data_IF_258241061980
#
_entry.id   IF_258241061980
#
_cell.length_a   1.000
_cell.length_b   1.000
_cell.length_c   1.000
_cell.angle_alpha   90.00
_cell.angle_beta   90.00
_cell.angle_gamma   90.00
#
_symmetry.space_group_name_H-M   'P 1'
#
loop_
_entity.id
_entity.type
_entity.pdbx_description
1 polymer ?
#
# COMPACT_ATOMS: atom_id res chain seq x y z
N UNK A 1 -33.58 14.92 -16.52
CA UNK A 1 -33.17 13.50 -16.81
C UNK A 1 -31.64 13.27 -17.11
N UNK A 2 -30.85 13.64 -16.12
CA UNK A 2 -29.54 13.61 -16.56
C UNK A 2 -29.45 12.66 -14.90
N UNK A 3 -29.01 11.63 -14.72
CA UNK A 3 -28.40 10.43 -13.62
C UNK A 3 -27.37 9.72 -14.70
N UNK A 4 -26.24 10.50 -15.03
CA UNK A 4 -24.73 10.24 -15.43
C UNK A 4 -24.33 9.97 -13.62
N UNK A 5 -24.18 8.51 -13.54
CA UNK A 5 -23.61 8.31 -12.11
C UNK A 5 -21.76 8.25 -12.46
N UNK A 6 -21.49 8.78 -11.21
CA UNK A 6 -20.32 9.22 -10.44
C UNK A 6 -19.54 7.72 -11.13
N UNK A 7 -18.76 7.80 -12.56
CA UNK A 7 -18.01 6.61 -12.77
C UNK A 7 -16.99 6.31 -12.00
N UNK A 8 -16.62 5.47 -11.22
CA UNK A 8 -15.88 5.25 -10.55
C UNK A 8 -14.74 4.74 -11.36
N UNK A 9 -14.02 5.44 -11.34
CA UNK A 9 -13.06 5.17 -12.34
C UNK A 9 -11.17 4.31 -11.67
N UNK A 10 -11.38 3.15 -11.65
CA UNK A 10 -10.25 2.28 -11.25
C UNK A 10 -9.45 1.92 -12.27
N UNK A 11 -7.78 2.18 -11.92
CA UNK A 11 -6.80 1.69 -12.87
C UNK A 11 -6.60 0.37 -12.16
N UNK A 12 -5.86 -0.50 -13.08
CA UNK A 12 -5.40 -1.71 -12.73
C UNK A 12 -3.64 -1.69 -12.73
N UNK A 13 -3.60 -2.65 -11.79
CA UNK A 13 -1.63 -2.67 -11.95
C UNK A 13 -1.51 -3.95 -11.72
N UNK A 14 -0.78 -5.01 -11.92
CA UNK A 14 -1.24 -6.26 -11.33
C UNK A 14 0.00 -6.63 -10.63
N UNK A 15 1.52 -5.98 -10.58
CA UNK A 15 2.56 -5.45 -9.90
C UNK A 15 2.63 -4.14 -9.77
N UNK A 16 2.93 -4.18 -8.23
CA UNK A 16 2.90 -3.08 -7.64
C UNK A 16 4.48 -2.36 -7.52
N UNK A 17 5.20 -1.07 -8.35
CA UNK A 17 5.93 -1.07 -8.14
C UNK A 17 6.93 -0.34 -6.82
N UNK A 18 6.10 -0.32 -6.13
CA UNK A 18 6.43 0.20 -4.77
C UNK A 18 6.82 -0.66 -3.95
N UNK A 19 6.12 -1.49 -3.66
CA UNK A 19 5.96 -2.80 -3.17
C UNK A 19 7.27 -3.89 -3.02
N UNK A 20 7.80 -3.78 -4.86
CA UNK A 20 9.09 -3.96 -5.29
C UNK A 20 10.10 -2.71 -4.39
N UNK A 21 9.99 -1.35 -4.87
CA UNK A 21 10.78 -1.02 -4.30
C UNK A 21 11.25 -0.95 -2.79
N UNK A 22 10.00 -0.86 -2.01
CA UNK A 22 10.56 -1.37 -0.64
C UNK A 22 10.91 -2.89 -0.27
N UNK A 23 10.84 -3.74 -1.37
CA UNK A 23 11.20 -5.03 -1.04
C UNK A 23 12.93 -4.62 -1.06
N UNK A 24 13.23 -3.57 -2.48
CA UNK A 24 14.30 -3.67 -2.68
C UNK A 24 15.59 -2.75 -1.75
N UNK A 25 14.89 -1.88 -1.37
CA UNK A 25 15.27 -1.25 0.17
C UNK A 25 15.68 -2.07 1.17
N UNK A 26 14.52 -2.83 1.63
CA UNK A 26 14.96 -3.90 2.64
C UNK A 26 16.21 -4.78 2.26
N UNK A 27 16.18 -5.46 1.14
CA UNK A 27 17.46 -6.01 0.73
C UNK A 27 18.63 -5.64 0.52
N UNK A 28 18.80 -4.12 0.12
CA UNK A 28 19.90 -3.67 -0.11
C UNK A 28 20.37 -3.08 1.05
N UNK A 29 19.36 -2.86 1.83
CA UNK A 29 20.20 -2.38 3.58
C UNK A 29 20.94 -3.49 4.37
N UNK A 30 19.74 -4.94 4.01
CA UNK A 30 20.53 -6.03 4.82
C UNK A 30 21.86 -6.38 4.30
N UNK A 31 22.21 -6.39 2.96
CA UNK A 31 23.16 -6.92 2.36
C UNK A 31 24.36 -5.98 2.31
N UNK A 32 24.18 -4.29 2.84
CA UNK A 32 25.07 -3.65 3.59
C UNK A 32 25.10 -3.77 4.69
N UNK A 33 24.43 -4.34 6.01
CA UNK A 33 24.85 -4.96 6.85
C UNK A 33 25.32 -5.93 7.31
N UNK A 34 24.97 -6.84 6.60
CA UNK A 34 25.42 -8.58 6.31
C UNK A 34 26.09 -9.31 5.55
N UNK A 35 27.13 -8.91 5.14
CA UNK A 35 28.28 -9.04 4.13
C UNK A 35 28.01 -10.72 3.34
N UNK A 36 27.59 -11.83 4.25
CA UNK A 36 27.10 -12.73 4.07
C UNK A 36 25.45 -13.02 2.98
N UNK A 37 24.68 -11.79 3.47
CA UNK A 37 23.52 -11.45 2.08
C UNK A 37 23.72 -11.27 1.07
N UNK A 38 24.97 -10.68 0.81
CA UNK A 38 25.64 -9.78 -0.64
C UNK A 38 25.66 -11.22 -1.88
N UNK A 39 26.13 -12.08 -1.14
CA UNK A 39 25.86 -13.39 -2.22
C UNK A 39 24.56 -13.59 -3.45
N UNK A 40 24.88 -13.70 -4.28
CA UNK A 40 23.87 -13.87 -5.47
C UNK A 40 23.03 -15.41 -5.06
N UNK A 41 21.76 -15.07 -4.68
CA UNK A 41 21.25 -16.09 -4.34
C UNK A 41 20.69 -15.77 -2.58
N UNK A 42 21.55 -15.46 -2.24
CA UNK A 42 21.45 -15.31 -0.27
C UNK A 42 20.24 -14.52 -0.03
N UNK A 43 19.60 -13.69 -0.68
CA UNK A 43 17.95 -13.15 -0.80
C UNK A 43 17.17 -13.58 -1.81
N UNK A 44 16.30 -13.96 -1.54
CA UNK A 44 15.08 -14.09 -2.58
C UNK A 44 13.87 -13.18 -2.72
N UNK A 45 13.76 -12.55 -3.30
CA UNK A 45 12.22 -11.65 -3.71
C UNK A 45 10.84 -12.65 -4.08
N UNK A 46 10.27 -12.63 -3.18
CA UNK A 46 9.22 -13.81 -3.29
C UNK A 46 7.80 -12.63 -3.74
N UNK A 47 6.40 -13.00 -4.72
CA UNK A 47 5.80 -11.96 -4.72
C UNK A 47 4.72 -12.62 -4.62
N UNK A 48 3.64 -12.09 -3.09
CA UNK A 48 2.70 -13.46 -2.70
C UNK A 48 1.14 -11.62 -3.35
N UNK A 49 0.43 -12.67 -3.71
CA UNK A 49 -1.06 -12.20 -4.53
C UNK A 49 -2.37 -12.15 -3.23
N UNK A 50 -2.69 -11.11 -2.53
CA UNK A 50 -3.77 -10.70 -1.31
C UNK A 50 -5.00 -11.35 -2.23
N UNK A 51 -5.56 -11.12 -1.56
CA UNK A 51 -7.59 -10.99 -1.61
C UNK A 51 -7.48 -9.66 -1.83
N UNK A 52 -7.36 -8.46 -1.29
CA UNK A 52 -7.50 -7.07 -1.67
C UNK A 52 -7.10 -6.62 -3.11
N UNK A 53 -5.77 -7.59 -3.22
CA UNK A 53 -5.49 -7.08 -4.84
C UNK A 53 -6.67 -7.85 -5.78
N UNK A 54 -7.28 -8.58 -5.31
CA UNK A 54 -8.36 -9.08 -6.68
C UNK A 54 -9.95 -8.26 -6.24
N UNK A 55 -10.33 -7.90 -5.11
CA UNK A 55 -11.06 -6.87 -5.05
C UNK A 55 -11.39 -5.02 -5.27
N UNK A 56 -11.35 -5.14 -6.14
CA UNK A 56 -10.63 -3.52 -6.97
C UNK A 56 -11.62 -2.44 -6.88
N UNK A 57 -13.37 -3.57 -7.17
CA UNK A 57 -14.21 -2.87 -7.76
C UNK A 57 -15.09 -2.10 -6.17
N UNK A 58 -14.78 -2.19 -5.57
CA UNK A 58 -15.89 -1.87 -4.44
C UNK A 58 -14.96 -0.73 -3.40
N UNK A 59 -15.79 -0.02 -2.74
CA UNK A 59 -15.24 1.07 -1.82
C UNK A 59 -14.50 -0.01 -0.60
N UNK A 60 -12.78 0.49 -0.20
CA UNK A 60 -12.46 -0.44 0.80
C UNK A 60 -13.09 -0.33 1.79
N UNK A 61 -13.97 0.64 2.73
CA UNK A 61 -15.05 0.69 3.34
C UNK A 61 -15.85 -0.31 3.76
N UNK A 62 -16.30 -0.86 2.67
CA UNK A 62 -17.40 -1.70 2.39
C UNK A 62 -17.17 -3.19 2.26
N UNK A 63 -15.54 -3.28 2.07
CA UNK A 63 -15.24 -4.48 1.96
C UNK A 63 -15.02 -5.13 3.22
N UNK A 64 -15.10 -4.85 4.16
CA UNK A 64 -15.35 -5.52 5.68
C UNK A 64 -14.47 -6.79 6.15
N UNK A 65 -13.38 -6.24 6.46
CA UNK A 65 -12.22 -7.83 6.79
C UNK A 65 -11.20 -7.29 7.34
N UNK A 66 -11.12 -7.94 8.39
CA UNK A 66 -9.55 -7.95 9.44
C UNK A 66 -8.12 -8.16 8.44
N UNK A 67 -7.23 -7.72 7.48
CA UNK A 67 -6.07 -8.32 7.48
C UNK A 67 -6.59 -8.26 5.67
N UNK A 68 -7.27 -7.36 4.55
CA UNK A 68 -7.05 -7.80 3.66
C UNK A 68 -5.90 -7.99 2.60
N UNK A 69 -4.77 -7.20 3.02
CA UNK A 69 -3.39 -7.25 2.21
C UNK A 69 -2.60 -7.88 2.96
N UNK A 70 -2.88 -8.19 3.89
CA UNK A 70 -1.45 -9.40 4.91
C UNK A 70 -1.92 -10.37 5.29
N UNK A 71 -3.62 -11.20 5.34
CA UNK A 71 -3.57 -12.09 5.02
C UNK A 71 -2.81 -12.99 4.68
N UNK A 72 -2.57 -13.47 3.46
CA UNK A 72 -2.13 -14.56 2.42
C UNK A 72 0.06 -14.40 2.69
N UNK A 73 0.35 -13.14 3.32
CA UNK A 73 1.74 -13.11 3.66
C UNK A 73 2.05 -13.49 5.28
N UNK A 74 1.23 -13.41 5.81
CA UNK A 74 0.77 -13.91 7.15
C UNK A 74 0.76 -15.41 7.35
N UNK A 75 -0.07 -15.87 6.46
CA UNK A 75 0.18 -17.42 6.26
C UNK A 75 1.40 -17.75 5.87
N UNK A 76 1.86 -17.37 4.77
CA UNK A 76 3.25 -17.66 4.08
C UNK A 76 4.44 -17.65 5.26
N UNK A 77 4.31 -16.27 6.57
CA UNK A 77 5.36 -16.45 7.32
C UNK A 77 5.06 -17.64 8.46
N UNK A 78 3.49 -17.71 8.72
CA UNK A 78 3.28 -18.79 9.39
C UNK A 78 3.66 -20.24 9.20
N UNK A 79 3.68 -20.42 8.06
CA UNK A 79 4.19 -22.10 7.07
C UNK A 79 5.52 -21.59 6.82
N UNK A 80 6.75 -20.88 7.45
CA UNK A 80 7.92 -20.71 6.94
C UNK A 80 7.93 -20.71 5.78
N UNK A 81 6.94 -20.38 4.43
CA UNK A 81 7.45 -20.20 3.07
C UNK A 81 8.43 -18.86 2.92
N UNK A 82 8.08 -18.33 3.53
CA UNK A 82 9.13 -16.71 4.07
C UNK A 82 9.66 -16.92 5.18
N UNK A 83 11.05 -15.74 5.25
CA UNK A 83 11.44 -15.07 6.37
C UNK A 83 11.22 -14.39 6.85
N UNK A 84 10.99 -13.33 6.11
CA UNK A 84 10.50 -12.01 6.48
C UNK A 84 9.44 -10.95 5.64
N UNK A 85 8.55 -10.17 5.92
CA UNK A 85 7.48 -9.69 5.30
C UNK A 85 8.06 -8.35 5.43
N UNK A 86 7.81 -7.62 3.98
CA UNK A 86 8.10 -5.84 3.75
C UNK A 86 6.20 -5.25 3.81
N UNK A 87 5.79 -4.62 4.81
CA UNK A 87 4.87 -3.92 4.65
C UNK A 87 4.72 -2.37 4.36
N UNK A 88 3.74 -1.88 3.71
CA UNK A 88 3.74 -0.67 3.92
C UNK A 88 3.16 -0.57 5.51
N UNK A 89 3.86 0.39 6.74
CA UNK A 89 3.34 0.17 7.73
C UNK A 89 1.94 0.73 8.18
N UNK A 90 1.14 1.40 6.73
CA UNK A 90 -0.34 2.20 7.02
C UNK A 90 -1.21 0.83 6.91
N UNK A 91 -0.72 -0.12 6.66
CA UNK A 91 -1.75 -1.08 5.75
C UNK A 91 -1.39 -2.14 6.73
N UNK A 92 -0.87 -2.40 7.61
CA UNK A 92 -0.45 -3.13 8.99
C UNK A 92 -1.53 -3.16 9.81
N UNK A 93 -2.66 -4.27 9.79
CA UNK A 93 -3.31 -4.30 11.16
C UNK A 93 -3.00 -3.99 12.58
N UNK A 94 -3.84 -3.41 13.24
CA UNK A 94 -3.65 -2.84 14.80
C UNK A 94 -3.08 -4.31 15.25
N UNK A 95 -3.58 -5.17 15.46
CA UNK A 95 -3.31 -6.61 15.52
C UNK A 95 -2.55 -7.34 14.77
N UNK A 96 -1.37 -7.83 15.32
CA UNK A 96 -0.56 -9.04 14.97
C UNK A 96 -1.18 -10.45 14.77
N UNK A 97 -1.16 -11.35 13.57
CA UNK A 97 -1.60 -12.70 13.65
C UNK A 97 -0.56 -13.21 15.15
N UNK A 98 -1.43 -14.41 15.91
CA UNK A 98 -0.43 -14.73 16.28
C UNK A 98 0.87 -15.91 16.22
N UNK A 99 2.43 -15.54 17.02
CA UNK A 99 3.47 -15.79 16.68
C UNK A 99 4.21 -14.82 15.93
N UNK A 100 3.39 -14.19 15.13
CA UNK A 100 4.20 -13.24 14.20
C UNK A 100 4.41 -12.14 15.10
N UNK A 101 5.43 -11.05 14.64
CA UNK A 101 6.42 -10.46 15.48
C UNK A 101 6.48 -8.99 14.62
N UNK A 102 6.56 -7.62 14.99
CA UNK A 102 6.73 -6.65 13.96
C UNK A 102 8.24 -5.59 14.54
N UNK A 103 9.40 -6.51 14.54
CA UNK A 103 10.15 -5.90 15.56
C UNK A 103 11.16 -4.37 14.99
N UNK A 104 10.99 -4.47 13.45
CA UNK A 104 11.46 -3.62 12.64
C UNK A 104 10.27 -2.49 11.70
N UNK A 105 11.29 -1.01 11.80
CA UNK A 105 10.70 -0.05 11.23
C UNK A 105 12.21 0.76 10.33
N UNK A 106 12.07 0.39 8.88
CA UNK A 106 13.15 1.47 8.44
C UNK A 106 12.93 2.66 8.70
N UNK A 107 14.10 3.82 8.27
CA UNK A 107 14.06 5.08 8.71
C UNK A 107 12.69 5.35 8.08
N UNK A 108 12.09 6.16 8.42
CA UNK A 108 10.19 6.85 8.28
C UNK A 108 10.96 8.26 6.99
N UNK A 109 9.92 7.58 5.71
CA UNK A 109 10.33 8.87 4.65
C UNK A 109 9.24 9.77 5.03
N UNK A 110 9.46 10.90 4.17
CA UNK A 110 8.08 12.26 3.97
C UNK A 110 6.92 11.34 4.77
N UNK A 111 5.90 12.16 5.24
CA UNK A 111 4.94 11.76 6.10
C UNK A 111 3.66 12.18 5.48
N UNK A 112 4.07 13.24 4.73
CA UNK A 112 3.29 14.31 3.86
C UNK A 112 2.39 14.02 2.94
N UNK A 113 1.01 14.05 2.72
CA UNK A 113 0.18 13.84 1.84
C UNK A 113 0.55 15.04 0.41
N UNK A 114 0.65 14.55 -0.48
CA UNK A 114 0.57 15.29 -2.05
C UNK A 114 -0.52 15.63 -2.71
N UNK A 115 -0.60 17.07 -3.26
CA UNK A 115 -1.20 17.71 -4.16
C UNK A 115 -0.92 17.74 -5.36
N UNK A 116 -1.76 16.84 -6.18
CA UNK A 116 -1.48 16.14 -7.42
C UNK A 116 -2.82 16.58 -8.39
N UNK A 117 -1.96 17.83 -9.26
CA UNK A 117 -2.94 18.35 -10.32
C UNK A 117 -2.57 18.85 -12.06
N UNK A 118 -3.28 18.97 -12.90
CA UNK A 118 -2.93 19.43 -14.11
C UNK A 118 -3.02 21.17 -14.05
N UNK A 119 -3.74 21.37 -13.59
CA UNK A 119 -4.24 22.47 -13.99
C UNK A 119 -4.10 23.71 -12.26
N UNK A 120 -3.99 23.37 -11.61
CA UNK A 120 -3.67 24.03 -10.11
C UNK A 120 -2.67 23.96 -9.45
N UNK A 121 -2.34 24.49 -8.56
CA UNK A 121 -0.68 24.11 -7.75
C UNK A 121 -1.20 24.16 -6.68
N UNK A 122 -2.31 24.12 -6.09
CA UNK A 122 -2.89 24.25 -4.65
C UNK A 122 -4.54 23.96 -4.82
N UNK A 123 -4.68 23.29 -3.32
CA UNK A 123 -6.27 22.93 -3.50
C UNK A 123 -6.58 24.58 -3.45
N UNK A 124 -6.71 25.39 -2.67
CA UNK A 124 -6.78 26.82 -2.66
C UNK A 124 -7.38 27.29 -4.24
N UNK A 125 -6.33 27.15 -5.07
CA UNK A 125 -7.00 27.46 -6.80
C UNK A 125 -7.81 26.95 -7.50
N UNK A 126 -8.61 25.76 -6.57
CA UNK A 126 -8.98 25.09 -7.50
C UNK A 126 -10.37 25.47 -7.26
N UNK A 127 -11.39 25.82 -8.58
CA UNK A 127 -12.94 26.26 -8.94
C UNK A 127 -13.57 25.71 -7.81
N UNK A 128 -14.83 26.52 -7.55
CA UNK A 128 -15.82 25.86 -6.31
C UNK A 128 -16.49 24.45 -7.42
N UNK A 129 -16.99 23.76 -6.72
CA UNK A 129 -17.79 22.65 -7.49
C UNK A 129 -16.61 21.34 -7.94
N UNK A 130 -15.37 21.99 -7.91
CA UNK A 130 -14.23 20.93 -8.26
C UNK A 130 -14.33 19.13 -7.63
N UNK A 131 -13.95 18.74 -8.53
CA UNK A 131 -13.77 16.85 -7.95
C UNK A 131 -12.22 16.83 -7.24
N UNK A 132 -12.16 16.21 -6.58
CA UNK A 132 -11.03 15.92 -5.98
C UNK A 132 -11.01 14.31 -5.67
N UNK A 133 -10.42 13.46 -6.29
CA UNK A 133 -10.01 11.88 -6.31
C UNK A 133 -9.62 11.46 -5.14
N UNK A 134 -10.19 10.58 -4.14
CA UNK A 134 -9.97 9.85 -2.78
C UNK A 134 -10.53 8.97 -2.22
N UNK A 135 -9.78 7.64 -2.40
CA UNK A 135 -10.41 6.80 -1.78
C UNK A 135 -10.08 6.82 0.05
N UNK A 136 -9.39 7.49 0.36
CA UNK A 136 -9.24 7.46 2.21
C UNK A 136 -10.29 8.75 2.43
N UNK A 137 -10.97 8.11 3.46
CA UNK A 137 -11.92 8.63 4.28
C UNK A 137 -11.22 9.52 5.31
N UNK A 138 -9.86 9.71 5.60
CA UNK A 138 -9.08 10.56 6.46
C UNK A 138 -8.82 11.69 5.44
N UNK A 139 -8.35 11.47 4.19
CA UNK A 139 -8.30 12.67 3.56
C UNK A 139 -9.50 13.15 3.03
N UNK A 140 -10.64 12.50 2.67
CA UNK A 140 -12.09 12.99 2.39
C UNK A 140 -12.62 14.01 3.43
N UNK A 141 -12.73 13.43 5.06
CA UNK A 141 -13.09 14.22 5.77
C UNK A 141 -12.02 15.63 6.57
N UNK A 142 -10.73 15.71 6.35
CA UNK A 142 -10.27 16.87 6.30
C UNK A 142 -10.46 17.59 4.90
N UNK A 143 -10.66 17.30 3.71
CA UNK A 143 -10.37 18.11 2.67
C UNK A 143 -11.64 18.90 2.87
N UNK A 144 -13.29 18.05 3.23
CA UNK A 144 -14.26 18.47 3.18
C UNK A 144 -14.52 20.04 4.18
N UNK A 145 -14.01 19.29 5.41
CA UNK A 145 -13.48 20.08 6.59
C UNK A 145 -13.11 21.75 6.11
N UNK A 146 -12.06 21.77 5.71
CA UNK A 146 -11.27 22.69 4.69
C UNK A 146 -12.02 23.28 3.57
N UNK A 147 -12.41 22.69 2.73
CA UNK A 147 -12.49 23.23 1.80
C UNK A 147 -14.40 22.95 1.00
N UNK A 148 -14.98 23.19 1.82
CA UNK A 148 -16.18 23.19 2.04
C UNK A 148 -17.25 23.21 0.51
N UNK A 149 -16.53 23.98 -0.47
CA UNK A 149 -17.17 24.49 -2.12
C UNK A 149 -16.33 23.04 -2.87
N UNK A 150 -15.35 21.91 -2.19
CA UNK A 150 -15.30 21.13 -3.61
C UNK A 150 -15.64 19.66 -2.88
N UNK A 151 -16.30 18.73 -3.81
CA UNK A 151 -16.61 17.54 -4.38
C UNK A 151 -15.09 16.51 -3.73
N UNK A 152 -15.54 15.27 -3.17
CA UNK A 152 -15.12 14.61 -3.26
C UNK A 152 -15.71 12.82 -4.18
N UNK A 153 -14.83 12.90 -5.14
CA UNK A 153 -15.16 11.19 -5.50
C UNK A 153 -14.69 9.80 -5.09
N UNK A 154 -14.62 8.73 -5.24
CA UNK A 154 -13.92 7.59 -4.78
C UNK A 154 -12.82 7.75 -6.04
N UNK A 155 -11.68 7.76 -5.79
CA UNK A 155 -10.84 7.10 -6.38
C UNK A 155 -10.23 5.98 -6.64
N UNK A 156 -10.09 4.94 -7.01
CA UNK A 156 -9.49 3.63 -6.67
C UNK A 156 -8.54 3.49 -7.62
N UNK A 157 -6.98 3.92 -7.05
CA UNK A 157 -5.82 3.28 -7.08
C UNK A 157 -5.17 2.15 -6.47
N UNK A 158 -5.08 1.12 -7.21
CA UNK A 158 -4.47 0.26 -6.36
C UNK A 158 -2.49 1.04 -6.77
N UNK A 159 -2.39 1.76 -5.97
CA UNK A 159 -0.99 1.29 -5.51
C UNK A 159 -0.68 0.30 -5.17
N UNK A 160 -0.19 -0.84 -5.76
CA UNK A 160 -0.93 -2.37 -5.26
C UNK A 160 -0.09 -2.76 -4.14
N UNK A 161 -0.96 -3.64 -3.09
CA UNK A 161 -0.24 -3.77 -2.61
C UNK A 161 0.49 -5.55 -2.32
N UNK A 162 1.05 -5.17 -3.64
CA UNK A 162 2.50 -6.63 -3.80
C UNK A 162 3.01 -6.22 -2.30
N UNK A 163 3.46 -7.53 -1.35
CA UNK A 163 3.90 -7.25 -0.24
C UNK A 163 4.97 -8.00 -0.02
N UNK A 164 6.48 -7.41 -0.14
CA UNK A 164 7.77 -8.33 -0.79
C UNK A 164 8.10 -9.55 0.46
N UNK A 165 8.29 -10.95 -0.11
CA UNK A 165 8.76 -11.25 0.89
C UNK A 165 10.23 -11.67 0.39
N UNK A 166 10.98 -11.85 1.52
CA UNK A 166 12.43 -11.75 1.45
C UNK A 166 12.94 -13.50 2.64
N UNK A 167 13.44 -14.08 1.54
CA UNK A 167 13.91 -15.95 1.98
C UNK A 167 15.34 -15.35 1.82
N UNK A 168 16.13 -15.82 3.25
CA UNK A 168 17.20 -15.88 3.38
C UNK A 168 17.39 -17.19 3.67
N UNK A 169 18.67 -17.53 2.49
CA UNK A 169 18.77 -19.23 2.38
C UNK A 169 19.77 -19.25 3.13
N UNK A 170 19.77 -19.76 4.38
CA UNK A 170 20.73 -20.58 5.27
C UNK A 170 22.13 -21.35 4.11
N UNK A 171 23.75 -20.66 4.19
CA UNK A 171 24.73 -21.82 3.31
C UNK A 171 24.28 -22.93 3.99
N UNK A 172 23.77 -23.76 3.55
CA UNK A 172 24.29 -25.08 3.53
C UNK A 172 25.03 -25.92 2.80
#
# INVERSE_FOLDING_TARGET
MISRALETSCVQNIDSPLALAQAYETRDKLMAAHSELAEEGAIQIVVIKTTGDKILTQPLADIGGKGLFTKEIDEALLNGDIDIAVHSMKDVPTYLPDKTILPCNLPREDVRDAFISLTAASLSELPAGSIVGTASLRRKSQLLHRYKSLNVSILCYALGYILCRIVIKEFL
#
